data_IF_648272725528
#
_entry.id   IF_648272725528
#
_cell.length_a   1.000
_cell.length_b   1.000
_cell.length_c   1.000
_cell.angle_alpha   90.00
_cell.angle_beta   90.00
_cell.angle_gamma   90.00
#
_symmetry.space_group_name_H-M   'P 1'
#
loop_
_entity.id
_entity.type
_entity.pdbx_description
1 polymer ?
#
# COMPACT_ATOMS: atom_id res chain seq x y z
N UNK A 1 -22.77 48.71 36.45
CA UNK A 1 -23.51 47.63 36.00
C UNK A 1 -23.06 47.58 34.18
N UNK A 2 -22.12 46.39 34.26
CA UNK A 2 -21.72 46.05 33.14
C UNK A 2 -21.92 44.71 32.87
N UNK A 3 -23.07 44.32 31.79
CA UNK A 3 -23.39 43.28 31.31
C UNK A 3 -22.44 42.34 30.61
N UNK A 4 -21.98 41.50 31.43
CA UNK A 4 -21.06 40.02 31.00
C UNK A 4 -21.99 39.17 29.95
N UNK A 5 -22.44 39.47 28.63
CA UNK A 5 -23.01 38.79 27.63
C UNK A 5 -22.26 37.54 27.97
N UNK A 6 -23.19 36.62 28.04
CA UNK A 6 -23.14 35.27 27.97
C UNK A 6 -23.41 34.85 26.69
N UNK A 7 -22.25 34.66 26.15
CA UNK A 7 -21.89 34.03 25.07
C UNK A 7 -22.15 32.29 25.12
N UNK A 8 -23.49 32.45 24.56
CA UNK A 8 -24.19 30.94 24.82
C UNK A 8 -23.27 29.64 24.19
N UNK A 9 -22.03 29.13 24.06
CA UNK A 9 -21.55 28.19 23.79
C UNK A 9 -22.65 27.52 23.47
N UNK A 10 -22.84 27.23 22.38
CA UNK A 10 -23.24 26.28 21.56
C UNK A 10 -22.21 24.83 21.78
N UNK A 11 -22.95 24.00 22.87
CA UNK A 11 -22.41 22.51 22.78
C UNK A 11 -22.42 21.88 21.07
N UNK A 12 -20.94 21.86 20.99
CA UNK A 12 -20.72 20.84 20.04
C UNK A 12 -22.13 20.01 19.67
N UNK A 13 -22.23 19.87 18.34
CA UNK A 13 -23.37 19.13 18.31
C UNK A 13 -22.74 17.54 18.66
N UNK A 14 -23.01 17.30 19.03
CA UNK A 14 -22.78 15.88 19.86
C UNK A 14 -22.51 15.03 18.71
N UNK A 15 -21.42 15.01 17.83
CA UNK A 15 -20.79 14.06 16.96
C UNK A 15 -20.48 12.82 17.56
N UNK A 16 -21.83 12.11 17.54
CA UNK A 16 -21.32 10.90 18.14
C UNK A 16 -20.81 10.01 17.13
N UNK A 17 -19.61 8.72 17.74
CA UNK A 17 -18.66 7.96 17.42
C UNK A 17 -19.82 7.33 15.96
N UNK A 18 -19.84 7.65 14.85
CA UNK A 18 -20.19 6.30 14.05
C UNK A 18 -19.83 5.10 13.71
N UNK A 19 -19.43 4.39 14.50
CA UNK A 19 -18.78 3.03 14.34
C UNK A 19 -19.30 2.01 13.89
N UNK A 20 -20.50 2.18 12.65
CA UNK A 20 -20.88 0.95 11.83
C UNK A 20 -19.61 1.61 10.39
N UNK A 21 -19.78 2.66 10.47
CA UNK A 21 -19.61 3.18 9.00
C UNK A 21 -18.02 3.13 9.50
N UNK A 22 -17.24 3.12 10.79
CA UNK A 22 -15.57 3.23 10.50
C UNK A 22 -15.79 1.78 10.66
N UNK A 23 -16.05 0.92 11.12
CA UNK A 23 -16.00 -0.40 11.01
C UNK A 23 -15.69 -1.22 9.85
N UNK A 24 -16.89 -1.04 8.57
CA UNK A 24 -16.71 -1.04 7.34
C UNK A 24 -15.73 -0.08 6.67
N UNK A 25 -15.84 0.51 6.80
CA UNK A 25 -14.12 1.22 5.83
C UNK A 25 -13.06 0.62 6.24
N UNK A 26 -12.68 -0.06 7.92
CA UNK A 26 -11.81 -1.14 8.31
C UNK A 26 -11.64 -2.11 7.51
N UNK A 27 -12.82 -2.45 7.17
CA UNK A 27 -12.82 -3.79 6.77
C UNK A 27 -12.02 -3.60 5.33
N UNK A 28 -12.55 -2.59 4.40
CA UNK A 28 -12.30 -2.17 3.17
C UNK A 28 -10.53 -1.99 3.69
N UNK A 29 -9.86 -0.94 4.10
CA UNK A 29 -8.82 -1.11 4.50
C UNK A 29 -8.08 -2.41 4.72
N UNK A 30 -8.51 -3.15 5.55
CA UNK A 30 -7.87 -4.75 5.24
C UNK A 30 -8.11 -5.74 4.12
N UNK A 31 -8.45 -5.04 3.47
CA UNK A 31 -9.13 -6.14 2.13
C UNK A 31 -8.02 -5.56 1.44
N UNK A 32 -7.64 -4.08 1.09
CA UNK A 32 -6.65 -3.54 0.91
C UNK A 32 -5.24 -3.81 0.80
N UNK A 33 -4.64 -3.61 2.33
CA UNK A 33 -3.91 -4.63 2.93
C UNK A 33 -3.43 -6.27 2.77
N UNK A 34 -4.38 -6.78 2.31
CA UNK A 34 -4.66 -8.06 2.24
C UNK A 34 -4.26 -8.00 0.35
N UNK A 35 -5.04 -7.32 -0.24
CA UNK A 35 -5.17 -6.90 -1.45
C UNK A 35 -3.46 -7.10 -2.20
N UNK A 36 -2.70 -6.16 -1.66
CA UNK A 36 -1.27 -5.67 -1.74
C UNK A 36 -0.49 -7.16 -1.20
N UNK A 37 -0.82 -7.78 -0.34
CA UNK A 37 0.16 -9.12 -0.19
C UNK A 37 0.09 -10.03 -0.83
N UNK A 38 -1.27 -10.19 -1.82
CA UNK A 38 -2.07 -11.20 -2.75
C UNK A 38 -1.34 -10.69 -4.58
N UNK A 39 -1.07 -9.39 -4.56
CA UNK A 39 -0.54 -8.97 -5.50
C UNK A 39 0.77 -8.86 -5.40
N UNK A 40 1.79 -9.09 -4.37
CA UNK A 40 2.94 -9.48 -4.37
C UNK A 40 3.38 -10.72 -4.74
N UNK A 41 2.28 -11.35 -3.91
CA UNK A 41 2.95 -13.06 -4.31
C UNK A 41 2.35 -13.32 -5.76
N UNK A 42 1.48 -12.38 -6.28
CA UNK A 42 0.69 -12.92 -7.79
C UNK A 42 2.32 -12.52 -8.45
N UNK A 43 2.76 -10.65 -8.14
CA UNK A 43 3.93 -10.96 -9.57
C UNK A 43 5.27 -11.63 -8.51
N UNK A 44 5.41 -11.87 -7.57
CA UNK A 44 6.87 -13.33 -7.16
C UNK A 44 6.73 -14.60 -7.62
N UNK A 45 5.45 -15.14 -7.93
CA UNK A 45 5.69 -15.99 -8.89
C UNK A 45 5.35 -16.21 -10.17
N UNK A 46 5.62 -14.58 -10.54
CA UNK A 46 5.44 -14.50 -11.96
C UNK A 46 3.80 -14.76 -12.65
N UNK A 47 2.40 -14.30 -12.26
CA UNK A 47 1.24 -15.10 -12.50
C UNK A 47 0.68 -13.82 -13.06
N UNK A 48 1.19 -12.44 -12.74
CA UNK A 48 0.28 -11.55 -13.57
C UNK A 48 -0.46 -11.47 -14.71
N UNK A 49 -0.25 -12.45 -15.66
CA UNK A 49 -0.04 -13.08 -17.27
C UNK A 49 -0.39 -13.50 -17.40
N UNK A 50 -1.17 -15.10 -16.84
CA UNK A 50 -1.77 -16.03 -17.08
C UNK A 50 -3.07 -16.53 -17.99
N UNK A 51 -3.84 -15.24 -17.00
CA UNK A 51 -5.29 -14.65 -18.13
C UNK A 51 -5.16 -13.82 -18.72
N UNK A 52 -5.39 -14.30 -20.14
CA UNK A 52 -5.15 -13.47 -21.15
C UNK A 52 -6.53 -12.81 -21.66
N UNK A 53 -8.02 -13.51 -21.62
CA UNK A 53 -9.16 -12.53 -21.35
C UNK A 53 -9.23 -11.86 -20.67
N UNK A 54 -9.98 -10.64 -20.38
CA UNK A 54 -10.00 -9.88 -20.11
C UNK A 54 -12.39 -9.78 -19.87
N UNK A 55 -12.12 -10.68 -18.90
CA UNK A 55 -13.77 -10.74 -18.43
C UNK A 55 -14.17 -10.57 -17.11
N UNK A 56 -14.38 -9.11 -17.23
CA UNK A 56 -14.37 -8.58 -15.66
C UNK A 56 -16.04 -9.03 -14.87
N UNK A 57 -17.23 -9.58 -15.42
CA UNK A 57 -18.33 -9.62 -15.38
C UNK A 57 -18.15 -11.24 -14.59
N UNK A 58 -17.91 -11.78 -15.92
CA UNK A 58 -17.96 -13.67 -16.12
C UNK A 58 -16.92 -13.89 -15.76
N UNK A 59 -15.79 -13.45 -15.44
CA UNK A 59 -14.31 -14.13 -15.37
C UNK A 59 -14.49 -14.44 -14.00
N UNK A 60 -15.24 -14.31 -13.26
CA UNK A 60 -15.66 -14.39 -11.51
C UNK A 60 -15.50 -15.76 -11.06
N UNK A 61 -15.90 -16.62 -12.10
CA UNK A 61 -15.67 -18.28 -12.01
C UNK A 61 -14.40 -18.49 -13.04
N UNK A 62 -13.91 -19.39 -12.02
CA UNK A 62 -12.45 -20.51 -12.48
C UNK A 62 -12.83 -20.73 -13.94
N UNK A 63 -12.02 -21.61 -14.91
CA UNK A 63 -12.53 -22.88 -15.44
C UNK A 63 -13.05 -24.20 -14.78
N UNK A 64 -14.29 -24.32 -15.04
CA UNK A 64 -14.48 -25.33 -14.66
C UNK A 64 -14.93 -27.03 -15.25
N UNK A 65 -14.39 -26.94 -16.17
CA UNK A 65 -14.28 -28.39 -16.87
C UNK A 65 -12.48 -28.60 -17.34
N UNK A 66 -12.59 -29.35 -18.00
CA UNK A 66 -11.12 -30.00 -18.56
C UNK A 66 -11.28 -29.09 -19.94
N UNK A 67 -12.07 -29.12 -20.70
CA UNK A 67 -12.01 -28.43 -21.82
C UNK A 67 -11.50 -27.13 -21.76
N UNK A 68 -12.25 -26.59 -20.63
CA UNK A 68 -12.13 -24.74 -20.50
C UNK A 68 -11.00 -24.74 -20.10
N UNK A 69 -9.63 -25.84 -18.99
CA UNK A 69 -8.71 -25.47 -18.81
C UNK A 69 -7.80 -25.86 -20.04
N UNK A 70 -8.06 -26.36 -20.84
CA UNK A 70 -7.44 -26.71 -22.10
C UNK A 70 -7.02 -25.62 -23.17
N UNK A 71 -8.76 -24.96 -23.34
CA UNK A 71 -8.85 -23.52 -23.65
C UNK A 71 -7.87 -22.36 -23.60
N UNK A 72 -7.97 -21.99 -22.56
CA UNK A 72 -6.81 -20.83 -21.57
C UNK A 72 -5.64 -21.22 -21.62
N UNK A 73 -5.30 -22.13 -21.28
CA UNK A 73 -4.01 -22.59 -21.62
C UNK A 73 -3.16 -22.64 -23.13
N UNK A 74 -4.16 -23.07 -23.65
CA UNK A 74 -3.62 -23.19 -25.36
C UNK A 74 -3.95 -21.04 -25.56
N UNK A 75 -4.88 -20.33 -25.10
CA UNK A 75 -4.87 -19.34 -24.63
C UNK A 75 -2.87 -18.34 -24.38
N UNK A 76 -2.90 -19.03 -23.51
CA UNK A 76 -1.42 -18.79 -22.26
C UNK A 76 -0.06 -18.95 -23.54
N UNK A 77 -0.41 -19.95 -24.17
CA UNK A 77 0.86 -21.15 -25.01
C UNK A 77 1.06 -19.38 -26.17
N UNK A 78 0.22 -18.74 -26.49
CA UNK A 78 -0.16 -18.04 -27.37
C UNK A 78 0.91 -16.33 -27.60
N UNK A 79 1.20 -16.38 -25.82
CA UNK A 79 1.96 -15.06 -25.37
C UNK A 79 3.30 -15.40 -25.51
N UNK A 80 3.95 -14.37 -25.26
CA UNK A 80 5.49 -14.16 -25.53
C UNK A 80 5.95 -14.44 -23.70
N UNK A 81 5.27 -14.49 -22.90
CA UNK A 81 6.04 -15.19 -21.23
C UNK A 81 5.96 -16.42 -21.50
N UNK A 82 4.93 -17.21 -22.11
CA UNK A 82 5.07 -18.76 -22.35
C UNK A 82 5.94 -19.28 -23.43
N UNK A 83 6.30 -18.59 -24.76
CA UNK A 83 7.26 -18.60 -25.26
C UNK A 83 8.36 -18.56 -24.77
N UNK A 84 8.94 -17.44 -23.89
CA UNK A 84 10.44 -17.21 -24.00
C UNK A 84 10.75 -17.90 -22.54
N UNK A 85 9.90 -17.99 -21.19
CA UNK A 85 9.67 -18.58 -20.48
C UNK A 85 9.89 -20.05 -19.75
N UNK A 86 8.00 -20.11 -20.23
CA UNK A 86 7.34 -21.03 -19.66
C UNK A 86 7.22 -22.00 -20.79
N UNK A 87 7.97 -21.91 -21.61
CA UNK A 87 7.70 -23.07 -22.99
C UNK A 87 8.07 -24.40 -22.65
N UNK A 88 8.57 -25.00 -21.38
CA UNK A 88 8.27 -26.35 -20.56
C UNK A 88 7.42 -26.44 -19.57
N UNK A 89 6.20 -25.20 -19.23
CA UNK A 89 5.00 -25.67 -18.59
C UNK A 89 4.40 -26.52 -19.02
N UNK A 90 3.26 -27.57 -18.14
CA UNK A 90 2.40 -27.88 -18.20
C UNK A 90 1.03 -27.48 -17.65
N UNK A 91 -0.08 -27.79 -17.62
CA UNK A 91 -0.89 -27.94 -17.34
C UNK A 91 -1.32 -27.37 -16.41
N UNK A 92 -0.34 -28.26 -15.18
CA UNK A 92 -0.47 -28.42 -14.07
C UNK A 92 0.42 -26.90 -13.28
N UNK A 93 1.49 -26.86 -14.31
CA UNK A 93 2.50 -25.40 -13.91
C UNK A 93 1.00 -24.45 -14.13
N UNK A 94 0.75 -24.46 -15.15
CA UNK A 94 -0.43 -23.29 -15.89
C UNK A 94 -1.18 -22.68 -14.72
N UNK A 95 -2.25 -24.13 -14.11
CA UNK A 95 -2.90 -24.06 -12.82
C UNK A 95 -2.34 -23.33 -11.81
N UNK A 96 -1.38 -23.73 -11.25
CA UNK A 96 -0.65 -22.62 -10.48
C UNK A 96 0.10 -21.20 -10.42
N UNK A 97 -0.30 -20.55 -11.62
CA UNK A 97 0.35 -19.59 -11.62
C UNK A 97 -1.21 -18.91 -12.41
N UNK A 98 -2.11 -19.64 -12.59
CA UNK A 98 -3.82 -19.36 -12.97
C UNK A 98 -4.51 -18.62 -11.89
N UNK A 99 -4.14 -19.70 -10.44
CA UNK A 99 -5.16 -19.88 -9.47
C UNK A 99 -4.48 -18.56 -8.89
N UNK A 100 -3.20 -18.01 -8.36
CA UNK A 100 -2.77 -16.51 -7.41
C UNK A 100 -3.59 -15.29 -9.17
N UNK A 101 -3.32 -15.51 -10.05
CA UNK A 101 -3.76 -14.22 -10.58
C UNK A 101 -5.33 -14.15 -10.46
N UNK A 102 -6.25 -15.22 -10.82
CA UNK A 102 -7.56 -15.40 -10.77
C UNK A 102 -8.16 -15.30 -9.44
N UNK A 103 -7.38 -14.91 -8.03
CA UNK A 103 -7.41 -14.74 -6.69
C UNK A 103 -7.21 -13.55 -6.83
N UNK A 104 -6.50 -12.94 -7.07
CA UNK A 104 -5.91 -11.53 -7.20
C UNK A 104 -7.08 -10.54 -7.98
N UNK A 105 -7.65 -11.16 -8.95
CA UNK A 105 -8.23 -10.35 -9.63
C UNK A 105 -10.06 -9.93 -9.19
N UNK A 106 -10.51 -11.28 -8.67
CA UNK A 106 -11.40 -12.04 -7.44
C UNK A 106 -11.96 -10.98 -6.25
N UNK A 107 -10.74 -10.66 -5.65
CA UNK A 107 -10.23 -9.76 -4.64
C UNK A 107 -10.70 -8.79 -4.85
N UNK A 108 -10.35 -7.72 -5.58
CA UNK A 108 -10.07 -6.74 -6.34
C UNK A 108 -11.30 -6.06 -6.67
N UNK A 109 -12.28 -7.08 -7.21
CA UNK A 109 -13.26 -7.11 -7.06
C UNK A 109 -14.51 -7.37 -6.34
N UNK A 110 -14.18 -8.26 -5.50
CA UNK A 110 -15.10 -8.54 -4.14
C UNK A 110 -14.44 -6.83 -3.48
N UNK A 111 -13.35 -6.65 -3.23
CA UNK A 111 -13.46 -5.07 -2.81
C UNK A 111 -14.22 -4.01 -3.20
N UNK A 112 -14.40 -3.74 -4.47
CA UNK A 112 -15.46 -3.21 -5.41
C UNK A 112 -17.00 -3.53 -4.65
N UNK A 113 -17.57 -4.76 -4.62
CA UNK A 113 -18.94 -4.41 -4.17
C UNK A 113 -18.62 -4.31 -1.98
N UNK A 114 -17.73 -4.56 -1.38
CA UNK A 114 -17.91 -4.97 -0.26
C UNK A 114 -17.93 -3.26 0.06
N UNK A 115 -17.42 -2.36 -0.98
CA UNK A 115 -17.10 -0.80 -0.60
C UNK A 115 -19.16 -0.29 -0.92
N UNK A 116 -19.15 -0.82 -2.32
CA UNK A 116 -20.44 -0.42 -2.90
C UNK A 116 -21.47 -0.63 -1.90
N UNK A 117 -21.57 -1.77 -1.29
CA UNK A 117 -22.99 -2.05 -1.40
C UNK A 117 -23.31 -1.76 0.13
N UNK A 118 -22.61 -1.50 1.37
CA UNK A 118 -22.83 -0.63 2.29
C UNK A 118 -22.68 0.76 2.12
N UNK A 119 -21.80 1.18 1.41
CA UNK A 119 -21.90 2.88 0.76
C UNK A 119 -23.56 3.70 0.55
N UNK A 120 -24.12 2.42 -0.92
CA UNK A 120 -25.80 2.80 -0.63
C UNK A 120 -26.33 2.68 0.11
N UNK A 121 -26.25 1.47 1.40
CA UNK A 121 -27.33 1.53 2.03
C UNK A 121 -26.80 2.31 3.13
N UNK A 122 -26.38 2.95 3.40
CA UNK A 122 -25.53 4.10 4.37
C UNK A 122 -26.28 4.92 3.53
N UNK A 123 -26.11 5.54 2.80
CA UNK A 123 -26.62 6.86 2.03
C UNK A 123 -28.04 6.64 1.55
N UNK A 124 -28.95 5.75 1.67
CA UNK A 124 -30.45 5.63 1.53
C UNK A 124 -31.24 5.50 2.92
N UNK A 125 -30.31 5.21 3.81
CA UNK A 125 -30.63 5.34 4.86
C UNK A 125 -30.30 6.93 5.43
N UNK A 126 -29.70 7.61 5.29
CA UNK A 126 -29.43 8.91 5.46
C UNK A 126 -28.38 9.14 6.72
N UNK A 127 -27.39 7.65 6.69
CA UNK A 127 -26.43 7.79 8.11
C UNK A 127 -25.25 8.37 7.26
N UNK A 128 -24.66 8.96 6.20
CA UNK A 128 -23.77 9.50 5.98
C UNK A 128 -23.83 11.19 5.94
N UNK A 129 -22.84 11.43 7.00
CA UNK A 129 -23.08 12.81 6.78
C UNK A 129 -22.56 14.12 5.65
N UNK A 130 -23.03 15.23 5.51
CA UNK A 130 -23.06 15.43 4.21
C UNK A 130 -21.64 16.02 3.54
N UNK A 131 -20.51 16.55 4.92
CA UNK A 131 -19.21 16.37 4.71
C UNK A 131 -18.55 14.83 4.34
N UNK A 132 -19.20 14.32 4.68
CA UNK A 132 -18.23 12.57 4.27
C UNK A 132 -18.64 12.42 3.04
N UNK A 133 -19.96 13.00 2.37
CA UNK A 133 -20.90 12.11 1.43
C UNK A 133 -19.20 11.62 -0.09
N UNK A 134 -18.88 13.01 -0.28
CA UNK A 134 -17.76 13.55 -1.40
C UNK A 134 -16.51 12.52 -1.23
N UNK A 135 -15.93 12.70 0.63
CA UNK A 135 -15.11 12.01 0.94
C UNK A 135 -15.39 10.28 0.20
N UNK A 136 -16.24 9.67 0.64
CA UNK A 136 -16.72 8.42 0.49
C UNK A 136 -17.19 8.22 -0.95
N UNK A 137 -17.27 8.99 -2.05
CA UNK A 137 -17.81 8.91 -3.51
C UNK A 137 -16.07 9.24 -3.72
N UNK A 138 -15.38 10.06 -3.36
CA UNK A 138 -14.41 9.85 -4.06
C UNK A 138 -13.43 8.88 -3.79
N UNK A 139 -13.28 8.46 -2.37
CA UNK A 139 -12.93 6.86 -2.07
C UNK A 139 -13.49 5.62 -3.05
N UNK A 140 -14.58 5.42 -3.60
CA UNK A 140 -15.34 4.76 -4.71
C UNK A 140 -14.34 4.90 -6.07
N UNK A 141 -14.08 6.23 -6.41
CA UNK A 141 -14.02 6.54 -7.85
C UNK A 141 -11.98 6.61 -7.82
N UNK A 142 -11.74 6.62 -6.85
CA UNK A 142 -10.09 5.92 -6.91
C UNK A 142 -9.99 4.68 -6.70
N UNK A 143 -10.82 3.65 -5.83
CA UNK A 143 -11.08 2.39 -6.22
C UNK A 143 -11.40 1.88 -7.71
N UNK A 144 -12.20 2.68 -8.36
CA UNK A 144 -12.49 2.62 -9.83
C UNK A 144 -11.24 2.37 -10.95
N UNK A 145 -10.50 4.12 -9.85
CA UNK A 145 -9.37 4.70 -11.28
C UNK A 145 -8.30 3.24 -10.67
N UNK A 146 -7.94 2.84 -9.53
CA UNK A 146 -7.06 1.58 -9.41
C UNK A 146 -7.19 0.51 -10.01
N UNK A 147 -8.48 0.00 -10.23
CA UNK A 147 -8.64 -1.05 -10.85
C UNK A 147 -8.36 -0.75 -12.50
N UNK A 148 -8.22 0.46 -13.07
CA UNK A 148 -8.39 1.26 -14.62
C UNK A 148 -6.14 0.68 -14.57
N UNK A 149 -5.71 1.18 -13.49
CA UNK A 149 -4.79 1.42 -13.39
C UNK A 149 -4.09 -0.32 -13.45
N UNK A 150 -4.27 -1.21 -12.34
CA UNK A 150 -4.23 -2.57 -12.67
C UNK A 150 -4.31 -2.99 -14.15
N UNK A 151 -5.57 -2.76 -14.49
CA UNK A 151 -5.71 -3.04 -16.19
C UNK A 151 -4.60 -2.63 -16.67
N UNK A 152 -4.41 -1.35 -16.78
CA UNK A 152 -3.08 -0.86 -17.90
C UNK A 152 -1.78 -1.18 -17.28
N UNK A 153 -1.67 -2.12 -15.96
CA UNK A 153 -0.41 -2.82 -15.67
C UNK A 153 -0.10 -3.99 -16.36
N UNK A 154 -1.39 -4.27 -16.86
CA UNK A 154 -0.95 -6.03 -16.98
C UNK A 154 -1.06 -6.00 -18.90
N UNK A 155 -1.81 -5.03 -19.50
CA UNK A 155 -2.41 -4.96 -21.08
C UNK A 155 -0.94 -4.87 -21.76
N UNK A 156 0.41 -4.16 -21.36
CA UNK A 156 1.39 -4.44 -22.20
C UNK A 156 2.35 -5.94 -22.24
N UNK A 157 1.96 -6.17 -21.21
CA UNK A 157 2.71 -7.33 -20.99
C UNK A 157 1.72 -8.70 -21.65
N UNK A 158 1.09 -8.60 -22.44
CA UNK A 158 1.00 -9.70 -23.21
C UNK A 158 1.13 -9.52 -24.69
N UNK A 159 1.40 -8.73 -25.33
CA UNK A 159 1.98 -8.02 -26.71
C UNK A 159 3.12 -7.82 -26.82
N UNK A 160 4.04 -6.92 -26.33
CA UNK A 160 5.46 -6.19 -26.38
C UNK A 160 6.90 -7.25 -25.73
N UNK A 161 6.59 -6.94 -24.18
CA UNK A 161 7.70 -7.50 -23.75
C UNK A 161 6.70 -8.22 -22.51
N UNK A 162 7.22 -9.62 -22.13
CA UNK A 162 6.72 -10.38 -21.08
C UNK A 162 6.61 -9.74 -20.07
N UNK A 163 7.06 -8.58 -19.46
CA UNK A 163 7.09 -8.04 -17.80
C UNK A 163 6.45 -6.99 -17.63
N UNK A 164 5.79 -6.60 -16.71
CA UNK A 164 5.09 -5.55 -15.97
C UNK A 164 6.58 -4.71 -15.84
N UNK A 165 6.15 -3.25 -16.08
CA UNK A 165 6.79 -2.20 -16.44
C UNK A 165 6.82 -1.75 -14.30
N UNK A 166 7.87 -1.49 -13.94
CA UNK A 166 8.20 -0.89 -12.77
C UNK A 166 7.88 0.52 -12.79
N UNK A 167 7.44 0.81 -13.52
CA UNK A 167 7.03 2.17 -13.03
C UNK A 167 5.03 2.04 -13.28
N UNK A 168 4.60 0.93 -13.98
CA UNK A 168 3.19 0.75 -13.81
C UNK A 168 3.27 -0.13 -12.34
N UNK A 169 4.30 -0.67 -11.89
CA UNK A 169 3.67 -1.15 -10.58
C UNK A 169 3.82 -0.16 -9.32
N UNK A 170 4.76 0.42 -9.76
CA UNK A 170 5.57 2.04 -8.63
C UNK A 170 4.15 2.76 -8.85
N UNK A 171 3.47 2.88 -9.78
CA UNK A 171 2.13 3.72 -9.70
C UNK A 171 0.50 3.09 -9.23
N UNK A 172 0.40 1.84 -9.50
CA UNK A 172 -0.54 0.78 -8.85
C UNK A 172 -0.52 0.69 -7.47
N UNK A 173 0.74 0.29 -6.90
CA UNK A 173 1.28 0.56 -5.28
C UNK A 173 1.25 1.57 -4.60
N UNK A 174 1.35 2.91 -5.45
CA UNK A 174 1.09 4.37 -4.56
C UNK A 174 -0.21 4.64 -4.82
N UNK A 175 -0.77 4.50 -5.61
CA UNK A 175 -2.46 4.69 -5.55
C UNK A 175 -2.94 3.63 -4.57
N UNK A 176 -2.44 2.38 -4.27
CA UNK A 176 -3.50 1.25 -3.33
C UNK A 176 -2.83 2.00 -1.93
N UNK A 177 -1.72 2.42 -1.82
CA UNK A 177 -1.25 3.28 -0.62
C UNK A 177 -1.84 4.53 0.22
N UNK A 178 -2.68 4.94 -0.90
CA UNK A 178 -2.66 6.53 -0.87
C UNK A 178 -4.84 5.74 -0.68
N UNK A 179 -5.30 5.49 -1.49
CA UNK A 179 -6.53 5.00 -1.51
C UNK A 179 -6.54 3.95 0.27
N UNK A 180 -5.67 3.35 0.55
CA UNK A 180 -5.53 2.37 2.18
C UNK A 180 -5.48 3.29 3.09
N UNK A 181 -4.67 4.67 2.99
CA UNK A 181 -4.51 5.96 4.02
C UNK A 181 -5.34 6.55 4.44
N UNK A 182 -6.45 6.79 3.21
CA UNK A 182 -8.08 7.65 3.06
C UNK A 182 -8.43 6.74 3.95
N UNK A 183 -8.79 5.46 3.83
CA UNK A 183 -9.72 4.77 3.91
C UNK A 183 -9.47 4.53 5.98
N UNK A 184 -8.23 4.49 6.40
CA UNK A 184 -8.21 4.53 7.83
C UNK A 184 -8.16 5.82 7.75
N UNK A 185 -7.49 6.80 7.59
CA UNK A 185 -7.73 8.21 8.20
C UNK A 185 -9.02 9.00 8.55
N UNK A 186 -9.75 8.20 7.61
CA UNK A 186 -11.55 8.59 7.31
C UNK A 186 -11.96 7.80 8.62
N UNK A 187 -11.61 6.16 8.89
CA UNK A 187 -12.18 5.24 9.59
C UNK A 187 -11.87 6.01 10.99
N UNK A 188 -10.65 6.34 11.47
CA UNK A 188 -10.72 6.65 12.51
C UNK A 188 -11.03 8.19 12.86
N UNK A 189 -11.21 8.71 12.10
CA UNK A 189 -12.22 10.27 12.13
C UNK A 189 -13.42 9.72 12.76
N UNK A 190 -14.29 8.84 11.87
CA UNK A 190 -15.40 8.43 12.64
C UNK A 190 -15.68 7.62 14.06
N UNK A 191 -14.75 6.77 14.11
CA UNK A 191 -14.61 6.26 15.98
C UNK A 191 -14.22 6.94 16.53
N UNK A 192 -13.67 7.88 16.80
CA UNK A 192 -12.95 8.90 17.43
C UNK A 192 -13.34 10.84 17.19
N UNK A 193 -14.07 11.01 16.65
CA UNK A 193 -14.80 12.55 16.05
C UNK A 193 -14.12 13.77 17.14
N UNK A 194 -13.68 13.48 18.53
CA UNK A 194 -13.43 14.62 19.54
C UNK A 194 -12.35 14.04 20.28
N UNK A 195 -10.95 14.04 19.72
CA UNK A 195 -9.89 13.52 20.78
C UNK A 195 -9.35 14.76 21.48
N UNK A 196 -10.33 15.12 22.39
CA UNK A 196 -10.33 16.61 23.10
C UNK A 196 -9.19 16.22 24.11
N UNK A 197 -8.30 15.17 24.32
CA UNK A 197 -7.25 15.33 25.03
C UNK A 197 -6.19 15.33 24.30
N UNK A 198 -5.58 15.97 24.87
CA UNK A 198 -4.39 16.98 24.84
C UNK A 198 -3.34 17.73 24.00
N UNK A 199 -4.04 18.85 22.73
CA UNK A 199 -2.93 18.97 21.45
C UNK A 199 -2.01 20.25 23.10
N UNK A 200 -1.07 20.23 22.61
CA UNK A 200 0.01 21.25 23.50
C UNK A 200 0.78 21.41 21.81
N UNK A 201 1.22 23.14 22.25
CA UNK A 201 2.60 23.38 20.59
C UNK A 201 3.37 22.85 20.44
N UNK A 202 3.98 21.64 21.07
CA UNK A 202 4.86 21.16 20.84
C UNK A 202 4.75 19.82 19.29
N UNK A 203 3.02 19.56 19.57
CA UNK A 203 2.12 18.69 18.81
C UNK A 203 2.77 19.18 17.18
N UNK A 204 2.12 20.75 16.93
CA UNK A 204 2.83 20.84 15.65
C UNK A 204 3.92 20.53 14.90
N UNK A 205 5.00 20.67 16.02
CA UNK A 205 6.46 20.08 15.21
C UNK A 205 6.71 18.72 15.27
N UNK A 206 5.62 17.76 16.10
CA UNK A 206 6.17 16.56 16.13
C UNK A 206 5.05 16.22 14.76
N UNK A 207 3.98 16.64 14.98
CA UNK A 207 2.62 16.41 13.38
C UNK A 207 3.49 16.71 12.21
N UNK A 208 4.47 17.86 12.18
CA UNK A 208 4.96 18.27 10.51
C UNK A 208 6.27 17.01 10.65
N UNK A 209 6.72 16.75 11.53
CA UNK A 209 8.17 15.43 11.71
C UNK A 209 6.84 14.36 10.99
N UNK A 210 5.97 14.07 11.58
CA UNK A 210 5.21 12.41 11.47
C UNK A 210 5.20 12.93 9.81
N UNK A 211 4.60 13.97 9.12
CA UNK A 211 4.07 14.36 7.75
C UNK A 211 5.06 13.99 7.20
N UNK A 212 6.60 14.50 7.51
CA UNK A 212 7.84 14.15 6.55
C UNK A 212 8.18 12.84 6.19
N UNK A 213 8.11 11.86 8.02
CA UNK A 213 8.30 10.89 7.87
C UNK A 213 7.52 9.97 6.88
N UNK A 214 5.90 10.34 6.87
CA UNK A 214 4.77 9.80 5.92
C UNK A 214 5.28 9.73 4.71
N UNK A 215 5.97 10.94 4.57
CA UNK A 215 6.20 10.87 2.96
C UNK A 215 7.16 10.38 2.17
N UNK A 216 8.48 10.18 3.70
CA UNK A 216 9.40 9.52 2.89
C UNK A 216 9.19 7.99 2.62
N UNK A 217 8.44 8.00 3.87
CA UNK A 217 7.94 5.88 3.96
C UNK A 217 7.46 6.10 2.86
N UNK A 218 6.19 7.14 2.19
CA UNK A 218 5.72 7.00 1.24
C UNK A 218 6.53 6.56 -0.34
N UNK A 219 7.49 7.42 -0.53
CA UNK A 219 8.81 7.21 -1.37
C UNK A 219 9.62 5.98 -1.30
N UNK A 220 10.06 5.43 -0.32
CA UNK A 220 10.62 4.50 0.16
C UNK A 220 10.11 3.50 -0.40
N UNK A 221 8.60 3.04 -0.38
CA UNK A 221 7.46 2.02 -0.63
C UNK A 221 7.28 2.12 -2.66
N UNK A 222 7.39 3.60 -2.66
CA UNK A 222 7.39 3.47 -4.43
C UNK A 222 9.05 3.04 -4.98
N UNK A 223 10.20 3.56 -4.28
CA UNK A 223 11.69 2.58 -4.77
C UNK A 223 11.49 0.76 -4.50
N UNK A 224 10.73 0.57 -3.44
CA UNK A 224 10.15 -0.63 -3.57
C UNK A 224 9.64 -1.56 -4.91
N UNK A 225 8.56 -0.99 -5.40
CA UNK A 225 8.13 -0.99 -6.50
C UNK A 225 9.09 -1.05 -7.47
N UNK A 226 9.84 -0.13 -7.33
CA UNK A 226 10.78 -0.02 -8.36
C UNK A 226 12.27 -1.59 -8.35
N UNK A 227 12.28 -1.85 -7.23
CA UNK A 227 13.22 -3.07 -6.63
C UNK A 227 12.46 -4.75 -7.14
N UNK A 228 11.41 -4.35 -6.59
CA UNK A 228 10.23 -5.59 -7.11
C UNK A 228 10.03 -5.56 -9.02
N UNK A 229 9.54 -4.41 -9.29
CA UNK A 229 9.34 -4.39 -10.79
C UNK A 229 10.74 -4.76 -11.82
N UNK A 230 11.82 -4.26 -11.59
CA UNK A 230 13.14 -4.52 -12.36
C UNK A 230 14.09 -5.94 -12.07
N UNK A 231 13.32 -6.62 -10.73
CA UNK A 231 13.91 -7.67 -10.48
C UNK A 231 15.01 -7.46 -9.82
N UNK A 232 15.47 -6.04 -9.07
CA UNK A 232 16.62 -5.26 -8.50
C UNK A 232 16.69 -6.46 -6.73
N UNK A 233 15.65 -6.75 -6.62
CA UNK A 233 16.15 -7.81 -5.17
C UNK A 233 17.05 -8.76 -5.31
N UNK A 234 17.09 -9.55 -6.99
CA UNK A 234 18.17 -10.31 -6.78
C UNK A 234 19.62 -10.34 -7.35
N UNK A 235 20.18 -8.59 -7.61
CA UNK A 235 21.20 -8.75 -7.87
C UNK A 235 22.22 -8.47 -6.50
N UNK A 236 21.93 -7.98 -5.45
CA UNK A 236 23.02 -7.83 -4.55
C UNK A 236 22.33 -8.52 -3.12
N UNK A 237 22.78 -9.75 -2.90
CA UNK A 237 22.05 -10.40 -1.67
C UNK A 237 22.51 -9.90 -0.39
N UNK A 238 23.82 -9.49 0.02
CA UNK A 238 24.61 -8.71 1.29
C UNK A 238 24.37 -7.95 1.75
N UNK A 239 24.48 -7.82 2.84
CA UNK A 239 23.98 -6.34 3.82
C UNK A 239 25.18 -6.25 4.75
N UNK A 240 25.87 -5.37 5.27
CA UNK A 240 25.62 -4.16 4.56
C UNK A 240 25.97 -3.61 3.36
N UNK A 241 27.20 -3.89 2.83
CA UNK A 241 27.50 -3.99 1.71
C UNK A 241 26.71 -4.72 0.45
N UNK A 242 26.68 -3.92 -0.57
CA UNK A 242 26.36 -4.30 -1.72
C UNK A 242 27.91 -5.50 -2.72
N UNK A 243 27.85 -6.64 -2.46
CA UNK A 243 28.91 -7.54 -2.78
C UNK A 243 30.00 -6.71 -2.79
N UNK A 244 30.86 -6.63 -1.36
CA UNK A 244 32.00 -5.89 -0.76
C UNK A 244 31.91 -3.92 -1.04
N UNK A 245 30.78 -3.17 -1.64
CA UNK A 245 30.95 -2.48 -1.85
C UNK A 245 29.67 -1.56 -0.98
N UNK A 246 29.80 -0.14 -0.60
CA UNK A 246 29.26 0.89 -0.34
C UNK A 246 28.24 1.05 -1.41
N UNK A 247 28.94 1.82 -2.66
CA UNK A 247 28.00 1.93 -3.47
C UNK A 247 29.29 1.26 -4.78
N UNK A 248 27.93 0.32 -5.64
CA UNK A 248 28.35 -0.71 -6.68
C UNK A 248 29.18 -0.10 -7.44
N UNK A 249 30.31 -0.66 -8.37
CA UNK A 249 30.80 0.19 -9.48
C UNK A 249 29.66 0.13 -10.84
N UNK A 250 29.00 -0.24 -10.76
CA UNK A 250 27.40 -0.66 -11.86
C UNK A 250 26.29 0.25 -11.68
N UNK A 251 26.43 0.99 -10.75
CA UNK A 251 25.31 1.98 -10.64
C UNK A 251 25.16 3.22 -11.41
N UNK A 252 26.06 3.41 -12.33
CA UNK A 252 26.24 4.62 -13.40
C UNK A 252 26.39 4.31 -14.79
N UNK A 253 26.57 3.25 -15.04
CA UNK A 253 27.14 2.45 -16.52
C UNK A 253 25.78 2.42 -17.11
N UNK A 254 24.49 2.99 -16.95
CA UNK A 254 23.57 3.43 -18.18
C UNK A 254 24.22 4.87 -18.75
N UNK A 255 24.05 5.49 -20.20
CA UNK A 255 23.56 6.57 -20.48
C UNK A 255 22.68 7.22 -21.16
N UNK A 256 22.13 8.17 -21.27
CA UNK A 256 22.84 9.63 -20.04
C UNK A 256 22.28 9.09 -18.89
N UNK A 257 23.58 9.41 -17.73
CA UNK A 257 23.60 9.05 -16.40
C UNK A 257 22.64 9.31 -15.73
N UNK A 258 21.57 10.64 -15.86
CA UNK A 258 20.40 10.54 -15.32
C UNK A 258 19.09 9.56 -15.35
N UNK A 259 19.49 8.43 -15.83
CA UNK A 259 18.70 7.20 -15.97
C UNK A 259 18.55 6.15 -15.31
N UNK A 260 19.87 6.34 -15.13
CA UNK A 260 20.67 5.12 -13.85
C UNK A 260 19.61 5.08 -12.44
N UNK A 261 19.19 6.26 -11.64
CA UNK A 261 18.64 5.95 -10.44
C UNK A 261 17.38 5.34 -10.67
N UNK A 262 16.36 5.01 -11.82
CA UNK A 262 15.12 4.51 -12.26
C UNK A 262 15.44 3.69 -13.69
N UNK A 263 16.47 2.87 -14.19
CA UNK A 263 16.20 2.01 -15.12
C UNK A 263 17.66 1.24 -14.25
N UNK A 264 18.65 1.35 -13.55
CA UNK A 264 19.63 0.69 -13.22
C UNK A 264 19.25 -0.36 -12.16
N UNK A 265 19.49 -1.48 -12.24
CA UNK A 265 19.28 -2.49 -11.28
C UNK A 265 20.04 -1.97 -10.03
N UNK A 266 21.56 -1.84 -10.24
CA UNK A 266 22.31 -1.84 -9.00
C UNK A 266 22.01 -0.42 -8.18
N UNK A 267 21.66 0.55 -8.90
CA UNK A 267 21.16 1.86 -8.50
C UNK A 267 20.05 1.57 -7.89
N UNK A 268 18.90 1.52 -8.85
CA UNK A 268 17.63 1.21 -8.03
C UNK A 268 17.43 0.61 -6.95
N UNK A 269 18.50 -0.66 -6.64
CA UNK A 269 18.78 -1.65 -5.30
C UNK A 269 19.36 -0.60 -4.02
N UNK A 270 20.26 -0.12 -4.48
CA UNK A 270 20.94 0.80 -3.97
C UNK A 270 20.20 2.24 -2.97
N UNK A 271 19.49 2.73 -3.96
CA UNK A 271 18.79 4.07 -3.64
C UNK A 271 17.26 3.31 -2.34
N UNK A 272 16.81 2.43 -2.91
CA UNK A 272 15.81 1.92 -2.40
C UNK A 272 16.68 1.45 -0.40
N UNK A 273 17.81 1.07 -0.30
CA UNK A 273 18.69 0.76 0.58
C UNK A 273 18.33 1.80 1.44
N UNK A 274 19.07 3.18 1.00
CA UNK A 274 19.62 4.51 1.67
C UNK A 274 18.06 4.95 1.69
N UNK A 275 17.16 4.90 0.65
CA UNK A 275 15.84 5.11 1.71
C UNK A 275 14.88 4.84 3.00
N UNK A 276 15.27 3.07 2.60
CA UNK A 276 15.11 2.68 3.90
C UNK A 276 15.81 2.90 5.49
N UNK A 277 16.94 2.80 5.37
CA UNK A 277 17.92 3.14 6.27
C UNK A 277 17.39 4.87 6.66
N UNK A 278 17.01 6.04 6.14
CA UNK A 278 17.11 6.96 6.28
C UNK A 278 15.53 7.16 7.04
N UNK A 279 14.65 6.64 6.09
CA UNK A 279 13.29 6.45 6.47
C UNK A 279 13.32 5.82 8.20
N UNK A 280 13.96 4.61 8.67
CA UNK A 280 14.18 3.92 9.86
C UNK A 280 14.71 5.13 10.65
N UNK A 281 15.64 5.62 10.24
CA UNK A 281 16.45 6.58 11.21
C UNK A 281 15.04 8.13 11.46
N UNK A 282 14.80 8.49 10.84
CA UNK A 282 13.22 9.79 10.89
C UNK A 282 12.29 9.12 11.52
N UNK A 283 12.16 8.19 11.30
CA UNK A 283 10.58 7.04 12.58
C UNK A 283 11.03 7.29 13.71
N UNK A 284 12.23 6.74 14.19
CA UNK A 284 12.72 6.60 15.21
C UNK A 284 12.76 7.91 15.88
N UNK A 285 13.48 8.66 15.35
CA UNK A 285 13.42 10.31 15.57
C UNK A 285 11.82 10.56 16.33
N UNK A 286 11.35 10.46 15.54
CA UNK A 286 9.93 10.99 15.62
C UNK A 286 8.82 10.41 16.86
N UNK A 287 9.60 8.98 16.90
CA UNK A 287 8.97 7.92 17.71
C UNK A 287 9.59 8.59 18.91
N UNK A 288 10.84 8.77 19.61
CA UNK A 288 11.82 9.17 20.56
C UNK A 288 11.07 10.50 21.01
N UNK A 289 11.43 11.54 19.64
CA UNK A 289 10.62 12.79 20.27
C UNK A 289 9.35 12.95 20.86
N UNK A 290 8.37 12.26 20.35
CA UNK A 290 6.96 11.98 20.92
C UNK A 290 7.01 11.39 22.59
N UNK A 291 7.95 10.21 22.33
CA UNK A 291 7.87 9.95 23.60
C UNK A 291 8.36 10.94 24.80
N UNK A 292 9.36 11.37 24.31
CA UNK A 292 9.92 12.70 25.28
C UNK A 292 9.11 13.92 25.30
N UNK A 293 8.32 14.11 24.87
CA UNK A 293 7.56 14.87 24.96
C UNK A 293 6.20 14.90 25.62
N UNK A 294 6.06 13.37 26.16
CA UNK A 294 4.97 12.91 27.40
C UNK A 294 3.65 13.91 27.25
N UNK A 295 3.21 13.73 25.71
CA UNK A 295 1.75 14.00 25.76
C UNK A 295 0.99 12.87 26.16
N UNK A 296 -0.17 13.65 26.20
CA UNK A 296 -1.31 12.71 26.90
C UNK A 296 -2.15 11.71 26.04
N UNK A 297 -3.40 11.10 26.04
CA UNK A 297 -3.83 10.50 25.61
C UNK A 297 -3.14 9.07 24.64
N UNK A 298 -3.01 8.32 23.53
CA UNK A 298 -3.17 7.76 22.74
C UNK A 298 -1.41 7.77 21.96
N UNK A 299 -1.23 8.96 22.02
CA UNK A 299 -0.20 9.56 20.89
C UNK A 299 1.11 8.91 21.49
N UNK A 300 1.41 8.74 23.29
CA UNK A 300 2.64 8.05 23.59
C UNK A 300 2.47 6.04 22.55
N UNK A 301 1.37 5.97 23.15
CA UNK A 301 1.61 4.04 22.26
C UNK A 301 1.20 3.83 20.66
N UNK A 302 0.54 4.94 19.80
CA UNK A 302 1.17 5.24 18.82
C UNK A 302 2.51 5.08 17.88
N UNK A 303 3.14 5.99 18.47
CA UNK A 303 4.58 6.14 18.54
C UNK A 303 5.48 4.91 19.24
N UNK A 304 5.40 4.55 19.93
CA UNK A 304 6.24 3.00 20.59
C UNK A 304 5.89 1.89 19.33
N UNK A 305 4.43 1.88 19.14
CA UNK A 305 4.09 1.04 17.90
C UNK A 305 4.75 1.09 16.67
N UNK A 306 4.43 2.74 16.05
CA UNK A 306 5.23 2.95 15.07
C UNK A 306 7.01 2.71 15.15
N UNK A 307 7.91 3.09 16.08
CA UNK A 307 8.84 2.82 16.17
C UNK A 307 9.25 1.28 16.11
N UNK A 308 8.52 0.45 16.90
CA UNK A 308 8.45 -1.20 17.08
C UNK A 308 8.34 -1.57 14.85
N UNK A 309 7.46 -1.13 14.96
CA UNK A 309 7.14 -1.68 13.52
C UNK A 309 8.19 -1.01 12.72
N UNK A 310 8.62 -0.06 12.70
CA UNK A 310 9.70 0.33 11.65
C UNK A 310 11.07 -0.04 11.65
N UNK A 311 11.78 -0.93 12.79
CA UNK A 311 12.54 -1.90 13.54
C UNK A 311 12.27 -3.35 12.66
N UNK A 312 10.98 -3.43 12.76
CA UNK A 312 10.37 -4.73 12.17
C UNK A 312 10.72 -4.84 10.71
N UNK A 313 10.13 -3.90 10.24
CA UNK A 313 10.04 -3.54 8.59
C UNK A 313 12.10 -3.62 8.20
N UNK A 314 12.47 -3.00 8.31
CA UNK A 314 14.36 -2.79 8.57
C UNK A 314 14.52 -4.29 8.45
N UNK A 315 14.03 -4.81 9.66
CA UNK A 315 14.66 -7.06 9.81
C UNK A 315 14.08 -7.48 8.35
N UNK A 316 12.93 -7.29 8.08
CA UNK A 316 11.96 -7.69 7.02
C UNK A 316 12.74 -7.71 5.45
N UNK A 317 13.26 -6.18 5.20
CA UNK A 317 13.90 -6.10 4.44
C UNK A 317 15.12 -6.31 4.32
N UNK A 318 15.92 -6.74 5.46
CA UNK A 318 17.20 -7.05 5.25
C UNK A 318 17.09 -8.96 5.27
N UNK A 319 16.10 -8.97 6.04
CA UNK A 319 15.68 -10.74 5.63
C UNK A 319 15.57 -11.22 4.11
N UNK A 320 14.38 -10.08 3.83
CA UNK A 320 14.02 -10.33 2.18
C UNK A 320 15.23 -10.60 1.21
N UNK A 321 16.43 -9.30 1.75
CA UNK A 321 17.59 -9.47 0.44
C UNK A 321 18.47 -10.68 0.68
N UNK A 322 18.85 -11.13 1.94
CA UNK A 322 19.58 -12.45 2.44
C UNK A 322 19.20 -13.60 1.95
N UNK A 323 17.65 -13.47 1.68
CA UNK A 323 16.72 -14.72 1.62
C UNK A 323 16.67 -15.02 0.02
N UNK A 324 17.32 -14.19 -0.52
CA UNK A 324 16.95 -14.34 -2.69
C UNK A 324 16.20 -14.04 -2.82
N UNK A 325 15.32 -12.74 -2.22
CA UNK A 325 14.04 -12.60 -2.04
C UNK A 325 12.82 -13.75 -1.79
N UNK A 326 13.09 -14.56 -1.01
CA UNK A 326 12.25 -15.88 -0.17
C UNK A 326 10.95 -15.10 -0.70
N UNK A 327 9.50 -15.65 -0.74
CA UNK A 327 8.36 -15.33 -1.39
C UNK A 327 7.52 -14.73 0.35
N UNK A 328 7.57 -15.58 0.69
CA UNK A 328 7.00 -15.21 2.21
C UNK A 328 7.68 -14.70 3.23
N UNK A 329 8.96 -13.91 3.01
CA UNK A 329 9.46 -12.93 3.22
C UNK A 329 9.13 -11.52 2.76
N UNK A 330 9.25 -11.92 1.30
CA UNK A 330 9.17 -10.28 0.48
C UNK A 330 7.81 -10.10 0.71
N UNK A 331 6.88 -10.79 0.62
CA UNK A 331 5.16 -10.63 1.19
C UNK A 331 5.06 -9.71 2.52
N UNK A 332 5.81 -10.85 3.63
CA UNK A 332 5.94 -9.92 4.70
C UNK A 332 6.11 -8.48 4.80
N UNK A 333 7.68 -8.63 4.14
CA UNK A 333 8.37 -7.28 4.21
C UNK A 333 6.84 -5.67 3.73
N UNK A 334 6.50 -6.57 2.07
CA UNK A 334 5.37 -5.68 1.67
C UNK A 334 4.25 -5.16 2.42
N UNK A 335 3.53 -5.93 3.58
CA UNK A 335 2.76 -5.84 4.56
C UNK A 335 3.09 -5.57 5.56
N UNK A 336 4.68 -5.27 5.96
CA UNK A 336 5.04 -4.59 7.16
C UNK A 336 5.31 -3.04 6.73
N UNK A 337 4.93 -3.00 5.70
CA UNK A 337 5.45 -1.36 4.51
C UNK A 337 3.81 -0.92 5.22
N UNK A 338 3.07 -1.09 4.23
CA UNK A 338 2.04 -0.94 4.76
C UNK A 338 1.71 -0.68 6.06
N UNK A 339 1.90 -1.64 7.32
CA UNK A 339 1.59 -1.24 8.67
C UNK A 339 2.55 -0.28 9.27
N UNK A 340 3.76 0.16 8.75
CA UNK A 340 4.35 1.17 9.07
C UNK A 340 3.30 2.52 8.97
N UNK A 341 2.64 2.58 7.78
CA UNK A 341 1.88 3.88 6.76
C UNK A 341 0.81 3.94 8.18
N UNK A 342 -0.01 2.70 8.32
CA UNK A 342 -1.04 2.66 9.32
C UNK A 342 -1.10 3.06 10.61
N UNK A 343 0.47 2.95 11.16
CA UNK A 343 0.65 3.31 12.77
C UNK A 343 1.57 4.72 12.21
N UNK A 344 2.09 5.22 11.59
CA UNK A 344 2.17 6.57 11.18
C UNK A 344 0.74 7.68 10.86
N UNK A 345 -0.16 6.94 10.39
CA UNK A 345 -1.58 7.82 9.95
C UNK A 345 -2.34 7.56 11.59
N UNK A 346 -2.36 6.83 12.43
CA UNK A 346 -2.40 6.78 13.29
C UNK A 346 -1.92 7.63 14.23
N UNK A 347 -0.28 7.98 14.09
CA UNK A 347 0.40 8.96 15.11
C UNK A 347 0.16 10.38 14.94
N UNK A 348 -0.07 10.31 13.40
CA UNK A 348 -0.68 11.64 13.03
C UNK A 348 -1.77 12.33 13.22
N UNK A 349 -3.04 11.35 13.19
CA UNK A 349 -4.02 11.04 13.96
C UNK A 349 -4.31 11.77 15.52
N UNK A 350 -3.70 10.92 16.20
CA UNK A 350 -3.25 11.71 17.94
C UNK A 350 -2.87 13.51 18.15
N UNK A 351 -1.96 13.20 16.95
CA UNK A 351 -1.10 14.22 16.67
C UNK A 351 -1.60 16.05 16.33
N UNK A 352 -3.24 15.38 16.13
CA UNK A 352 -3.98 16.56 15.40
C UNK A 352 -4.25 18.05 16.38
N UNK A 353 -4.13 18.82 16.00
CA UNK A 353 -5.10 19.93 16.75
C UNK A 353 -6.47 19.59 17.08
N UNK A 354 -6.73 20.07 18.81
CA UNK A 354 -8.34 20.38 18.88
C UNK A 354 -8.81 21.75 17.92
N UNK A 355 -9.48 21.44 17.33
CA UNK A 355 -10.37 22.34 16.68
C UNK A 355 -11.37 22.42 17.88
N UNK A 356 -11.30 23.62 18.41
CA UNK A 356 -12.76 24.27 19.25
C UNK A 356 -13.54 24.65 17.99
N UNK A 357 -14.77 24.43 17.48
CA UNK A 357 -15.69 24.62 16.78
C UNK A 357 -16.06 25.51 17.40
#
# INVERSE_FOLDING_TARGET
>A
MTAYATDSLAAPSSVTPNRPLALWLLVCAAMVLAMAVIGAITRLTESGLSMVEWKPLIGILPPLSEAEWHRVFDLYKGTPEFRIYNSHMDLAGFQSIFWWEWFHRLWGQLIGVVFLIPFLRFWFQGRIAPDLWPKLAGLFLLGGLQGGIGWFMVKSGLVDQPNVSHYRLALHLSMAILIYGLLLRTALGLLDPLPLAGWRPESATLRRHARWALALVGVTIVWGAFVAGSDAGFAYNTFPLMAGHWIPPEVDTLTPWWINPVENTAAIQLIHRVLALLSGLVVLALSARVLLARLPGRASRAAMATGAMVLVQIALGITTLLTVVWIPVAAAHQAGAILVVSMLVWLLFELRPVVRG
#
